data_IF_009202086616
#
_entry.id   IF_009202086616
#
_cell.length_a   1.000
_cell.length_b   1.000
_cell.length_c   1.000
_cell.angle_alpha   90.00
_cell.angle_beta   90.00
_cell.angle_gamma   90.00
#
_symmetry.space_group_name_H-M   'P 1'
#
loop_
_entity.id
_entity.type
_entity.pdbx_description
1 polymer ?
#
# COMPACT_ATOMS: atom_id res chain seq x y z
N UNK A 1 23.31 4.40 -12.45
CA UNK A 1 24.45 3.78 -13.15
C UNK A 1 24.01 2.59 -12.82
N UNK A 2 24.73 1.38 -13.23
CA UNK A 2 24.62 0.22 -13.63
C UNK A 2 25.00 -0.67 -12.15
N UNK A 3 25.36 -0.45 -11.57
CA UNK A 3 26.00 -1.01 -9.90
C UNK A 3 25.22 -0.83 -9.18
N UNK A 4 24.27 0.37 -8.85
CA UNK A 4 23.33 0.63 -8.16
C UNK A 4 21.97 0.11 -8.25
N UNK A 5 21.64 -0.44 -9.68
CA UNK A 5 20.90 -1.43 -10.30
C UNK A 5 21.20 -2.89 -10.01
N UNK A 6 22.43 -3.34 -10.17
CA UNK A 6 22.82 -4.21 -9.50
C UNK A 6 22.28 -4.93 -7.57
N UNK A 7 22.99 -3.64 -7.20
CA UNK A 7 22.80 -3.81 -5.59
C UNK A 7 21.34 -3.75 -5.20
N UNK A 8 20.31 -2.82 -5.71
CA UNK A 8 19.29 -2.63 -5.46
C UNK A 8 18.51 -3.86 -5.66
N UNK A 9 18.75 -4.49 -6.69
CA UNK A 9 18.18 -5.99 -7.12
C UNK A 9 18.31 -7.19 -6.23
N UNK A 10 19.49 -6.96 -6.07
CA UNK A 10 19.98 -8.23 -5.12
C UNK A 10 19.69 -7.49 -3.59
N UNK A 11 19.30 -6.65 -3.16
CA UNK A 11 19.07 -6.14 -2.10
C UNK A 11 17.30 -6.86 -1.95
N UNK A 12 16.54 -6.54 -2.98
CA UNK A 12 15.46 -7.22 -3.36
C UNK A 12 15.65 -8.44 -2.96
N UNK A 13 16.01 -9.63 -4.15
CA UNK A 13 16.07 -10.78 -3.97
C UNK A 13 17.00 -11.50 -2.36
N UNK A 14 17.28 -9.95 -1.82
CA UNK A 14 17.26 -10.43 -0.05
C UNK A 14 18.69 -11.47 -0.31
N UNK A 15 19.75 -11.50 -1.39
CA UNK A 15 20.88 -11.61 -1.53
C UNK A 15 22.03 -11.34 -0.66
N UNK A 16 23.27 -11.95 0.03
CA UNK A 16 24.14 -11.84 -0.25
C UNK A 16 25.28 -11.22 -1.01
N UNK A 17 26.67 -10.82 -1.17
CA UNK A 17 27.08 -10.57 -2.70
C UNK A 17 27.35 -12.15 -2.74
N UNK A 18 27.90 -12.39 -1.90
CA UNK A 18 28.46 -14.21 -1.87
C UNK A 18 27.80 -15.01 -2.87
N UNK A 19 26.40 -14.92 -1.69
CA UNK A 19 25.42 -15.70 -2.49
C UNK A 19 25.15 -15.49 -3.65
N UNK A 20 24.96 -14.03 -4.22
CA UNK A 20 24.99 -13.93 -5.37
C UNK A 20 26.01 -14.42 -6.62
N UNK A 21 27.47 -14.25 -6.17
CA UNK A 21 28.57 -14.26 -6.81
C UNK A 21 28.56 -15.90 -7.17
N UNK A 22 28.43 -17.01 -5.96
CA UNK A 22 28.03 -18.29 -6.26
C UNK A 22 27.26 -19.05 -7.18
N UNK A 23 25.90 -17.80 -7.47
CA UNK A 23 24.65 -17.99 -8.51
C UNK A 23 24.99 -17.74 -9.95
N UNK A 24 25.71 -16.57 -10.01
CA UNK A 24 26.38 -16.34 -11.49
C UNK A 24 27.74 -17.21 -11.94
N UNK A 25 28.22 -17.29 -10.62
CA UNK A 25 30.08 -17.68 -11.02
C UNK A 25 31.06 -16.73 -11.37
N UNK A 26 30.49 -16.08 -10.03
CA UNK A 26 32.32 -15.07 -10.28
C UNK A 26 31.95 -14.91 -8.48
N UNK A 27 33.09 -13.91 -8.20
CA UNK A 27 33.70 -13.90 -6.75
C UNK A 27 32.50 -12.43 -6.49
N UNK A 28 32.34 -12.91 -4.49
CA UNK A 28 31.77 -11.60 -3.89
C UNK A 28 32.70 -10.21 -4.05
N UNK A 29 33.81 -10.69 -4.00
CA UNK A 29 34.87 -9.16 -4.96
C UNK A 29 34.39 -8.27 -6.04
N UNK A 30 34.23 -9.30 -7.02
CA UNK A 30 33.43 -8.97 -8.30
C UNK A 30 32.10 -8.17 -8.33
N UNK A 31 30.92 -8.76 -7.48
CA UNK A 31 29.99 -8.36 -7.44
C UNK A 31 29.53 -6.85 -6.45
N UNK A 32 31.37 -6.60 -6.01
CA UNK A 32 31.50 -5.60 -4.44
C UNK A 32 32.09 -4.19 -6.02
N UNK A 33 32.92 -4.85 -6.70
CA UNK A 33 33.38 -4.05 -7.75
C UNK A 33 32.01 -3.27 -8.82
N UNK A 34 31.67 -4.56 -9.31
CA UNK A 34 29.78 -3.96 -9.78
C UNK A 34 29.25 -3.00 -9.69
N UNK A 35 28.95 -3.39 -8.26
CA UNK A 35 27.38 -2.53 -7.46
C UNK A 35 28.62 -0.99 -7.50
N UNK A 36 29.80 -0.95 -7.01
CA UNK A 36 30.50 0.68 -6.91
C UNK A 36 30.71 1.16 -8.07
N UNK A 37 30.53 0.70 -9.49
CA UNK A 37 30.80 0.60 -10.88
C UNK A 37 32.01 0.79 -11.19
N UNK A 38 33.20 0.26 -10.60
CA UNK A 38 34.37 0.21 -10.73
C UNK A 38 34.70 -0.87 -11.53
N UNK A 39 33.63 -1.79 -12.47
CA UNK A 39 33.91 -2.90 -12.93
C UNK A 39 32.62 -2.87 -13.76
N UNK A 40 32.84 -3.11 -15.01
CA UNK A 40 31.66 -3.22 -15.83
C UNK A 40 30.99 -4.92 -16.38
N UNK A 41 30.47 -5.43 -15.96
CA UNK A 41 29.65 -6.83 -16.04
C UNK A 41 29.73 -6.94 -17.79
N UNK A 42 30.22 -7.99 -18.17
CA UNK A 42 30.34 -8.00 -19.52
C UNK A 42 28.48 -8.20 -19.88
N UNK A 43 28.23 -8.61 -21.25
CA UNK A 43 26.97 -8.81 -21.46
C UNK A 43 26.40 -10.50 -20.99
N UNK A 44 27.62 -11.52 -21.38
CA UNK A 44 27.28 -12.86 -20.57
C UNK A 44 27.03 -12.43 -19.36
N UNK A 45 27.84 -12.30 -17.90
CA UNK A 45 27.36 -11.76 -16.42
C UNK A 45 26.17 -10.98 -16.30
N UNK A 46 25.73 -10.26 -17.15
CA UNK A 46 24.57 -9.31 -17.35
C UNK A 46 23.21 -10.17 -17.07
N UNK A 47 23.35 -11.35 -18.48
CA UNK A 47 22.37 -11.89 -18.46
C UNK A 47 22.45 -13.00 -17.26
N UNK A 48 23.38 -13.26 -16.48
CA UNK A 48 23.49 -14.41 -15.48
C UNK A 48 23.02 -13.75 -13.99
N UNK A 49 23.52 -12.54 -14.24
CA UNK A 49 22.99 -11.40 -12.85
C UNK A 49 21.45 -10.62 -13.81
N UNK A 50 20.63 -10.93 -14.38
CA UNK A 50 19.19 -10.66 -14.64
C UNK A 50 18.63 -12.05 -14.51
N UNK A 51 18.81 -13.05 -14.70
CA UNK A 51 18.46 -14.55 -14.67
C UNK A 51 18.36 -14.86 -12.57
N UNK A 52 19.59 -14.68 -11.88
CA UNK A 52 19.96 -14.76 -10.47
C UNK A 52 18.84 -13.85 -9.63
N UNK A 53 18.61 -13.11 -10.48
CA UNK A 53 18.39 -11.85 -9.60
C UNK A 53 16.87 -12.02 -9.77
N UNK A 54 15.67 -12.15 -10.98
CA UNK A 54 14.74 -12.25 -11.37
C UNK A 54 14.15 -11.01 -11.84
N UNK A 55 15.16 -10.67 -12.52
CA UNK A 55 14.88 -8.96 -13.49
C UNK A 55 15.38 -8.92 -14.61
N UNK A 56 14.63 -8.33 -15.55
CA UNK A 56 15.27 -8.07 -17.18
C UNK A 56 16.34 -7.74 -17.22
N UNK A 57 17.11 -7.06 -18.43
CA UNK A 57 18.71 -7.03 -18.81
C UNK A 57 18.51 -5.54 -18.82
N UNK A 58 17.40 -5.00 -19.09
CA UNK A 58 16.75 -3.43 -19.59
C UNK A 58 16.96 -3.15 -17.90
N UNK A 59 16.57 -3.50 -16.74
CA UNK A 59 16.58 -2.97 -15.43
C UNK A 59 17.48 -2.33 -14.98
N UNK A 60 18.90 -2.80 -15.42
CA UNK A 60 20.01 -2.46 -15.36
C UNK A 60 20.44 -0.85 -15.71
N UNK A 61 19.89 -1.16 -16.97
CA UNK A 61 20.02 0.24 -17.68
C UNK A 61 19.28 1.81 -17.50
N UNK A 62 18.19 1.50 -16.45
CA UNK A 62 17.35 2.04 -15.86
C UNK A 62 18.23 3.42 -15.29
N UNK A 63 17.79 4.57 -15.82
CA UNK A 63 18.52 5.52 -15.01
C UNK A 63 18.20 5.53 -13.37
N UNK A 64 18.61 5.91 -12.50
CA UNK A 64 17.77 5.81 -11.26
C UNK A 64 17.46 7.06 -10.98
N UNK A 65 16.07 7.36 -10.68
CA UNK A 65 15.61 9.00 -11.11
C UNK A 65 15.29 9.09 -9.03
N UNK A 66 15.24 7.93 -8.26
CA UNK A 66 15.20 8.25 -7.07
C UNK A 66 16.10 7.57 -5.98
N UNK A 67 16.85 8.27 -5.25
CA UNK A 67 17.89 7.83 -4.43
C UNK A 67 17.52 7.12 -2.90
N UNK A 68 17.55 6.19 -2.77
CA UNK A 68 17.11 5.87 -1.03
C UNK A 68 16.98 6.66 0.10
N UNK A 69 18.19 7.82 -0.12
CA UNK A 69 17.95 8.44 0.93
C UNK A 69 17.04 10.11 0.43
N UNK A 70 16.37 9.70 -0.20
CA UNK A 70 15.15 10.61 -0.62
C UNK A 70 13.77 10.48 -0.02
N UNK A 71 13.83 9.12 0.57
CA UNK A 71 12.47 7.93 1.04
C UNK A 71 12.55 8.22 2.42
N UNK A 72 11.67 9.24 3.03
CA UNK A 72 10.77 9.20 4.29
C UNK A 72 10.28 7.99 4.74
N UNK A 73 10.25 7.35 5.53
CA UNK A 73 9.69 6.06 6.46
C UNK A 73 8.85 6.63 7.61
N UNK A 74 7.66 6.74 7.77
CA UNK A 74 6.87 6.95 9.17
C UNK A 74 7.24 5.38 9.35
N UNK A 75 7.64 4.50 10.70
CA UNK A 75 8.36 3.22 10.51
C UNK A 75 6.95 2.93 12.07
N UNK A 76 6.65 1.86 11.85
CA UNK A 76 5.80 0.84 12.68
C UNK A 76 6.00 -0.46 12.09
N UNK A 77 7.36 -0.77 12.44
CA UNK A 77 8.10 -2.26 12.15
C UNK A 77 8.59 -3.23 12.73
N UNK A 78 7.34 -4.37 13.67
CA UNK A 78 8.41 -5.52 13.98
C UNK A 78 9.15 -6.33 12.83
N UNK A 79 8.88 -5.81 11.44
CA UNK A 79 9.51 -6.61 10.70
C UNK A 79 11.18 -6.31 11.23
N UNK A 80 11.76 -7.13 10.67
CA UNK A 80 13.86 -7.51 10.77
C UNK A 80 14.25 -6.27 9.29
N UNK A 81 15.37 -5.53 9.49
CA UNK A 81 16.14 -5.22 9.05
C UNK A 81 16.12 -5.84 7.44
N UNK A 82 16.36 -6.87 7.62
CA UNK A 82 16.87 -7.31 5.76
C UNK A 82 15.09 -7.50 5.10
N UNK A 83 13.96 -7.62 5.63
CA UNK A 83 12.47 -7.91 5.29
C UNK A 83 12.35 -6.63 5.23
N UNK A 84 12.32 -5.33 5.56
CA UNK A 84 12.49 -3.95 5.47
C UNK A 84 13.37 -3.44 4.52
N UNK A 85 14.42 -3.90 4.04
CA UNK A 85 14.85 -3.85 2.80
C UNK A 85 14.58 -4.29 1.47
N UNK A 86 13.86 -5.62 1.89
CA UNK A 86 13.47 -5.66 0.81
C UNK A 86 12.13 -5.28 -0.37
N UNK A 87 11.45 -4.77 1.24
CA UNK A 87 9.96 -3.86 0.92
C UNK A 87 10.76 -2.36 0.05
N UNK A 88 11.24 -1.82 0.44
CA UNK A 88 11.85 -0.42 0.31
C UNK A 88 12.77 -0.86 -1.20
N UNK A 89 13.27 -2.27 -1.09
CA UNK A 89 13.41 -2.31 -2.85
C UNK A 89 12.15 -2.16 -4.03
N UNK A 90 11.31 -2.81 -3.54
CA UNK A 90 10.21 -3.11 -4.05
C UNK A 90 9.75 -2.05 -4.45
N UNK A 91 9.38 -1.16 -3.07
CA UNK A 91 8.68 0.27 -3.08
C UNK A 91 9.50 1.50 -3.78
N UNK A 92 11.05 1.33 -3.99
CA UNK A 92 11.46 2.28 -5.00
C UNK A 92 11.23 1.86 -5.99
N UNK A 93 11.50 0.79 -6.73
CA UNK A 93 11.48 0.32 -8.20
C UNK A 93 10.11 0.39 -8.66
N UNK A 94 9.04 0.37 -7.76
CA UNK A 94 7.57 0.64 -8.55
C UNK A 94 7.20 2.04 -8.44
N UNK A 95 7.70 2.99 -7.42
CA UNK A 95 7.68 4.55 -7.72
C UNK A 95 8.47 5.15 -8.69
N UNK A 96 9.56 4.54 -9.09
CA UNK A 96 10.70 5.12 -9.96
C UNK A 96 9.70 4.87 -11.90
N UNK A 97 9.12 3.62 -11.48
CA UNK A 97 8.08 3.25 -12.73
C UNK A 97 7.12 4.08 -12.94
N UNK A 98 6.63 4.45 -11.95
CA UNK A 98 5.12 5.35 -11.79
C UNK A 98 5.80 7.08 -11.81
N UNK A 99 6.92 7.02 -11.91
CA UNK A 99 7.56 8.59 -11.77
C UNK A 99 8.04 8.66 -13.66
N UNK A 100 8.49 7.71 -13.97
CA UNK A 100 8.71 7.45 -15.56
C UNK A 100 8.06 7.83 -16.31
N UNK A 101 6.55 6.87 -15.81
CA UNK A 101 5.55 7.46 -16.82
C UNK A 101 4.86 8.71 -16.19
N UNK A 102 5.33 9.44 -15.08
CA UNK A 102 4.55 10.60 -15.10
C UNK A 102 5.47 11.54 -15.91
N UNK A 103 6.69 11.51 -15.97
CA UNK A 103 7.91 12.37 -16.66
C UNK A 103 7.81 12.80 -18.26
N UNK A 104 7.30 10.90 -18.44
CA UNK A 104 7.26 11.43 -20.52
C UNK A 104 6.15 11.82 -20.47
N UNK A 105 4.72 11.95 -19.63
CA UNK A 105 3.41 12.19 -20.19
C UNK A 105 3.07 13.45 -19.94
N UNK A 106 2.89 14.84 -20.61
CA UNK A 106 2.10 15.81 -20.82
C UNK A 106 0.98 15.84 -20.12
N UNK A 107 0.72 16.55 -19.43
CA UNK A 107 -0.54 16.82 -18.62
C UNK A 107 -1.42 15.20 -17.60
N UNK A 108 -0.06 14.74 -16.83
CA UNK A 108 -0.43 13.47 -16.64
C UNK A 108 -1.85 13.49 -15.75
N UNK A 109 -2.46 12.71 -15.95
CA UNK A 109 -4.35 12.81 -15.36
C UNK A 109 -4.37 12.57 -14.46
N UNK A 110 -3.13 11.96 -13.45
CA UNK A 110 -3.56 11.87 -12.11
C UNK A 110 -2.74 13.39 -11.15
N UNK A 111 -3.43 14.02 -10.89
CA UNK A 111 -2.65 15.57 -10.20
C UNK A 111 -1.79 14.73 -8.89
N UNK A 112 -0.88 15.43 -8.52
CA UNK A 112 -0.34 15.49 -7.13
C UNK A 112 -1.35 15.74 -6.08
N UNK A 113 -1.10 14.43 -4.94
CA UNK A 113 -1.67 14.89 -3.59
C UNK A 113 -1.61 16.10 -2.82
N UNK A 114 -2.60 16.78 -2.98
CA UNK A 114 -2.80 18.07 -2.83
C UNK A 114 -3.68 18.36 -1.51
N UNK A 115 -3.87 17.64 -0.18
CA UNK A 115 -5.24 17.98 0.56
C UNK A 115 -4.44 17.97 2.22
N UNK A 116 -4.95 18.99 2.46
CA UNK A 116 -4.86 19.80 3.61
C UNK A 116 -6.24 20.12 3.97
N UNK A 117 -7.10 19.28 5.11
CA UNK A 117 -8.19 20.30 5.83
C UNK A 117 -8.19 21.20 6.48
N UNK A 118 -9.15 22.45 6.29
CA UNK A 118 -9.24 23.72 7.05
C UNK A 118 -10.04 23.27 8.63
N UNK A 119 -9.44 23.24 9.44
CA UNK A 119 -9.43 22.39 11.10
C UNK A 119 -8.65 23.08 11.57
N UNK A 120 -9.18 23.77 12.99
CA UNK A 120 -8.30 23.56 14.22
C UNK A 120 -7.46 22.73 14.45
N UNK A 121 -6.60 23.17 15.34
CA UNK A 121 -5.63 22.04 16.26
C UNK A 121 -6.65 21.30 16.63
N UNK A 122 -6.14 19.81 16.45
CA UNK A 122 -6.93 18.58 16.88
C UNK A 122 -6.34 17.80 18.22
N UNK A 123 -6.86 17.89 18.94
CA UNK A 123 -6.66 17.44 20.77
C UNK A 123 -7.49 16.27 21.41
N UNK A 124 -8.39 16.11 20.73
CA UNK A 124 -8.94 15.04 21.24
C UNK A 124 -9.81 14.07 20.24
N UNK A 125 -10.30 12.88 20.43
CA UNK A 125 -10.20 11.74 19.58
C UNK A 125 -11.89 12.36 18.63
N UNK A 126 -12.51 13.18 19.76
CA UNK A 126 -14.03 13.47 18.97
C UNK A 126 -13.40 14.30 17.65
N UNK A 127 -12.45 15.35 18.19
CA UNK A 127 -12.31 16.47 16.99
C UNK A 127 -11.46 15.31 15.57
N UNK A 128 -10.90 14.38 15.86
CA UNK A 128 -10.44 13.79 15.07
C UNK A 128 -11.23 12.77 13.93
N UNK A 129 -12.51 12.58 14.74
CA UNK A 129 -13.46 11.96 13.73
C UNK A 129 -14.30 12.89 13.06
N UNK A 130 -14.26 14.53 13.36
CA UNK A 130 -14.51 15.65 12.73
C UNK A 130 -14.24 15.89 11.49
N UNK A 131 -12.63 15.07 11.61
CA UNK A 131 -11.70 15.49 10.26
C UNK A 131 -12.11 14.45 9.61
N UNK A 132 -12.25 13.59 9.70
CA UNK A 132 -13.05 11.89 8.81
C UNK A 132 -13.95 12.50 8.34
N UNK A 133 -14.98 13.60 8.99
CA UNK A 133 -16.11 13.67 8.08
C UNK A 133 -16.07 14.41 7.13
N UNK A 134 -15.08 15.46 7.75
CA UNK A 134 -14.42 16.74 7.01
C UNK A 134 -14.03 16.51 5.16
N UNK A 135 -13.34 15.29 5.47
CA UNK A 135 -12.42 14.75 4.22
C UNK A 135 -13.74 13.66 3.64
N UNK A 136 -14.65 13.13 3.82
CA UNK A 136 -15.57 12.74 3.38
C UNK A 136 -16.35 13.93 2.59
N UNK A 137 -16.65 14.73 3.23
CA UNK A 137 -17.10 15.97 2.50
C UNK A 137 -16.95 16.47 1.47
N UNK A 138 -15.15 16.61 1.60
CA UNK A 138 -14.30 17.76 0.96
C UNK A 138 -14.21 16.72 -0.19
N UNK A 139 -13.95 15.81 -0.25
CA UNK A 139 -14.21 14.44 -1.27
C UNK A 139 -15.49 13.94 -1.89
N UNK A 140 -16.63 14.50 -1.16
CA UNK A 140 -18.03 13.83 -1.61
C UNK A 140 -18.42 12.40 -1.62
N UNK A 141 -17.56 11.48 -0.82
CA UNK A 141 -17.72 10.67 -0.84
C UNK A 141 -19.27 10.10 0.11
N UNK A 142 -19.82 10.91 0.76
CA UNK A 142 -20.92 10.58 1.19
C UNK A 142 -21.06 10.14 2.69
N UNK A 143 -22.00 8.95 3.04
CA UNK A 143 -21.80 8.67 4.34
C UNK A 143 -21.72 6.85 4.29
N UNK A 144 -21.92 6.20 3.01
CA UNK A 144 -21.95 4.76 1.84
C UNK A 144 -20.31 4.30 2.43
N UNK A 145 -20.12 2.79 2.84
CA UNK A 145 -19.35 2.23 2.38
C UNK A 145 -18.66 2.41 1.26
N UNK A 146 -17.18 2.57 1.29
CA UNK A 146 -16.54 3.11 -0.17
C UNK A 146 -16.13 1.52 -0.86
N UNK A 147 -16.37 1.93 -2.20
CA UNK A 147 -16.63 0.50 -3.00
C UNK A 147 -15.26 0.13 -2.78
N UNK A 148 -13.72 1.32 -3.19
CA UNK A 148 -12.66 0.82 -3.57
C UNK A 148 -11.59 1.97 -3.15
N UNK A 149 -11.19 1.51 -1.51
CA UNK A 149 -10.21 1.81 -1.05
C UNK A 149 -8.77 3.14 -1.77
N UNK A 150 -8.13 1.52 -2.61
CA UNK A 150 -7.03 1.96 -3.09
C UNK A 150 -7.38 2.44 -4.73
N UNK A 151 -8.36 2.86 -5.24
CA UNK A 151 -8.95 3.49 -6.27
C UNK A 151 -9.01 4.89 -5.92
N UNK A 152 -9.79 5.02 -4.87
CA UNK A 152 -9.84 6.26 -4.11
C UNK A 152 -8.85 7.13 -3.95
N UNK A 153 -7.91 6.23 -2.98
CA UNK A 153 -6.53 6.82 -2.80
C UNK A 153 -5.71 7.35 -4.31
N UNK A 154 -5.66 6.57 -4.79
CA UNK A 154 -4.98 6.70 -6.28
C UNK A 154 -5.41 7.75 -6.70
N UNK A 155 -6.72 7.83 -7.26
CA UNK A 155 -7.70 8.79 -7.47
C UNK A 155 -7.16 10.23 -7.18
N UNK A 156 -6.74 10.21 -5.86
CA UNK A 156 -6.43 11.68 -4.87
C UNK A 156 -4.35 11.85 -5.28
N UNK A 157 -4.46 10.84 -5.99
CA UNK A 157 -2.71 11.06 -5.99
C UNK A 157 -1.94 10.44 -5.02
N UNK A 158 -2.34 10.12 -4.27
CA UNK A 158 -1.32 8.70 -3.41
C UNK A 158 -0.88 7.71 -3.71
N UNK A 159 -0.03 7.46 -4.00
CA UNK A 159 0.45 5.90 -4.81
C UNK A 159 0.35 5.26 -3.84
N UNK A 160 -0.42 4.06 -4.00
CA UNK A 160 -0.82 2.69 -3.00
C UNK A 160 0.13 1.33 -3.79
N UNK A 161 0.83 0.88 -2.97
CA UNK A 161 2.21 -0.14 -3.63
C UNK A 161 1.52 -1.46 -2.85
N UNK A 162 1.30 -2.29 -3.28
CA UNK A 162 0.04 -3.83 -2.62
C UNK A 162 2.10 -4.43 -2.39
N UNK A 163 2.64 -4.64 -1.31
CA UNK A 163 4.30 -5.63 -1.53
C UNK A 163 3.35 -6.89 -1.25
N UNK A 164 4.04 -7.80 -2.32
CA UNK A 164 3.81 -9.20 -2.13
C UNK A 164 5.64 -9.61 -1.71
N UNK A 165 6.44 -9.35 -1.11
CA UNK A 165 7.85 -9.53 -0.41
C UNK A 165 7.09 -10.79 0.76
N UNK A 166 7.79 -12.12 0.37
CA UNK A 166 7.63 -13.51 0.95
C UNK A 166 7.99 -12.94 2.53
N UNK A 167 7.66 -13.43 3.89
CA UNK A 167 8.02 -13.07 4.84
C UNK A 167 7.04 -11.94 5.44
N UNK A 168 6.48 -11.08 4.60
CA UNK A 168 5.70 -9.99 5.25
C UNK A 168 4.86 -10.01 6.08
N UNK A 169 4.75 -10.88 6.34
CA UNK A 169 3.12 -11.72 7.72
C UNK A 169 3.39 -10.39 8.54
N UNK A 170 5.04 -9.91 8.85
CA UNK A 170 5.26 -8.96 10.04
C UNK A 170 5.00 -7.44 9.94
N UNK A 171 4.88 -7.01 8.74
CA UNK A 171 4.36 -6.16 8.09
C UNK A 171 2.99 -5.63 8.01
N UNK A 172 2.31 -5.12 8.49
CA UNK A 172 1.42 -4.69 8.31
C UNK A 172 1.01 -3.49 7.32
N UNK A 173 2.09 -1.99 7.25
CA UNK A 173 1.80 -1.06 6.04
C UNK A 173 3.59 -0.07 6.81
N UNK A 174 3.48 0.70 5.72
CA UNK A 174 4.30 1.89 5.97
C UNK A 174 3.77 3.53 4.67
N UNK A 175 4.05 4.18 5.35
CA UNK A 175 4.02 5.49 4.67
C UNK A 175 5.44 5.99 4.07
N UNK A 176 5.88 6.28 2.63
CA UNK A 176 6.95 6.84 2.57
C UNK A 176 6.28 8.34 1.25
N UNK A 177 7.67 8.93 1.53
CA UNK A 177 7.42 10.13 0.54
C UNK A 177 8.70 9.96 -0.51
N UNK A 178 8.23 10.06 -2.42
CA UNK A 178 9.23 9.88 -2.74
C UNK A 178 9.31 11.22 -4.10
N UNK A 179 10.45 12.01 -3.99
CA UNK A 179 10.09 13.31 -5.46
C UNK A 179 8.63 13.85 -5.00
N UNK A 180 8.86 13.99 -3.69
CA UNK A 180 7.10 14.95 -2.88
C UNK A 180 6.14 13.56 -3.53
N UNK A 181 5.72 12.72 -4.08
CA UNK A 181 4.83 11.40 -4.47
C UNK A 181 4.65 11.03 -2.74
N UNK A 182 3.45 11.22 -2.19
CA UNK A 182 3.58 10.50 -1.26
C UNK A 182 2.74 9.14 -1.61
N UNK A 183 3.42 7.70 -0.63
CA UNK A 183 3.14 6.23 -0.74
C UNK A 183 3.09 5.70 0.18
N UNK A 184 1.40 5.08 -0.07
CA UNK A 184 1.39 4.15 1.24
C UNK A 184 1.61 2.69 0.55
N UNK A 185 2.14 2.29 1.74
CA UNK A 185 2.61 0.37 1.16
C UNK A 185 1.62 -0.53 2.29
N UNK A 186 1.40 -1.50 1.43
CA UNK A 186 0.35 -2.64 2.18
C UNK A 186 1.01 -3.64 2.10
N UNK A 187 0.60 -4.78 3.14
CA UNK A 187 1.36 -5.96 2.52
C UNK A 187 -0.10 -6.80 1.92
N UNK A 188 0.35 -7.40 0.98
CA UNK A 188 -0.53 -8.50 0.00
C UNK A 188 -0.83 -9.47 1.14
N UNK A 189 0.22 -9.70 2.16
CA UNK A 189 -0.34 -11.45 2.76
C UNK A 189 -1.53 -11.17 4.20
N UNK A 190 -2.02 -9.53 4.01
CA UNK A 190 -3.59 -9.72 5.12
C UNK A 190 -4.80 -10.20 4.42
N UNK A 191 -5.51 -10.07 5.35
CA UNK A 191 -6.87 -9.93 4.94
C UNK A 191 -7.48 -8.70 4.36
N UNK A 192 -8.27 -8.25 3.86
CA UNK A 192 -8.95 -7.12 3.09
C UNK A 192 -9.55 -6.33 4.23
N UNK A 193 -10.01 -6.34 4.71
CA UNK A 193 -9.91 -6.08 5.90
C UNK A 193 -9.02 -5.18 6.47
N UNK A 194 -8.02 -6.05 7.35
CA UNK A 194 -6.96 -5.15 7.73
C UNK A 194 -6.05 -4.98 6.50
N UNK A 195 -6.06 -4.94 5.08
CA UNK A 195 -5.38 -4.37 4.46
C UNK A 195 -6.06 -3.02 4.34
N UNK A 196 -7.50 -2.98 4.29
CA UNK A 196 -8.50 -1.63 4.38
C UNK A 196 -8.15 -0.62 5.86
N UNK A 197 -7.73 -1.29 6.31
CA UNK A 197 -8.07 -0.39 7.59
C UNK A 197 -6.27 0.13 7.46
N UNK A 198 -5.30 -0.41 7.21
CA UNK A 198 -3.94 -0.50 7.03
C UNK A 198 -3.40 0.93 6.55
N UNK A 199 -4.48 0.93 5.35
CA UNK A 199 -4.46 1.81 3.77
C UNK A 199 -5.56 3.17 4.59
N UNK A 200 -6.55 2.83 5.24
CA UNK A 200 -7.06 4.12 6.23
C UNK A 200 -6.32 4.92 7.09
N UNK A 201 -5.35 4.03 7.89
CA UNK A 201 -4.52 4.65 9.08
C UNK A 201 -3.24 5.09 8.60
N UNK A 202 -2.47 4.92 7.45
CA UNK A 202 -1.73 5.21 7.00
C UNK A 202 -2.26 6.53 5.83
N UNK A 203 -3.12 6.31 5.56
CA UNK A 203 -3.64 7.76 5.22
C UNK A 203 -4.08 8.53 6.22
N UNK A 204 -4.45 8.38 7.16
CA UNK A 204 -4.86 9.00 8.58
C UNK A 204 -3.37 10.32 9.02
N UNK A 205 -2.40 9.27 8.77
CA UNK A 205 -1.03 10.03 8.77
C UNK A 205 -0.99 10.97 7.88
N UNK A 206 -0.90 10.88 6.92
CA UNK A 206 -0.65 12.04 5.56
C UNK A 206 -1.89 13.14 5.75
N UNK A 207 -3.17 12.85 6.50
CA UNK A 207 -4.17 13.71 6.74
C UNK A 207 -4.17 14.59 8.09
N UNK A 208 -3.49 13.94 8.96
CA UNK A 208 -3.60 14.77 10.46
C UNK A 208 -2.28 15.18 10.81
N UNK A 209 -1.19 15.30 9.78
CA UNK A 209 0.55 15.42 9.88
C UNK A 209 0.38 17.03 10.03
N UNK A 210 0.53 17.38 10.89
CA UNK A 210 0.65 18.91 11.82
C UNK A 210 -0.88 19.70 12.00
N UNK A 211 -1.88 18.74 12.50
CA UNK A 211 -2.48 19.40 12.79
C UNK A 211 -3.12 18.92 14.45
N UNK A 212 -2.06 17.67 14.74
CA UNK A 212 -2.44 16.93 15.94
C UNK A 212 -1.75 17.71 17.28
N UNK A 213 -2.55 18.28 18.17
CA UNK A 213 -2.07 18.69 19.14
C UNK A 213 -0.73 17.64 20.37
N UNK A 214 0.27 18.33 20.67
CA UNK A 214 1.48 17.65 20.86
C UNK A 214 1.21 16.39 22.31
N UNK A 215 -0.21 16.54 23.56
CA UNK A 215 -0.72 15.58 23.68
C UNK A 215 -1.31 14.39 23.50
N UNK A 216 -1.98 14.51 22.16
CA UNK A 216 -2.96 13.64 21.28
C UNK A 216 -1.93 12.52 20.79
N UNK A 217 -1.89 11.36 21.53
CA UNK A 217 -1.23 9.72 20.47
C UNK A 217 -1.39 9.94 19.25
N UNK A 218 -0.32 10.42 18.31
CA UNK A 218 -0.77 9.74 17.01
C UNK A 218 -1.17 8.64 16.06
N UNK A 219 -0.88 7.32 16.97
CA UNK A 219 -1.46 6.69 16.68
C UNK A 219 -2.44 5.98 16.64
N UNK A 220 -3.08 6.49 18.22
CA UNK A 220 -4.57 6.64 18.58
C UNK A 220 -5.60 7.26 17.48
N UNK A 221 -5.04 8.80 17.47
CA UNK A 221 -5.22 9.47 16.38
C UNK A 221 -5.82 8.55 14.93
N UNK A 222 -4.90 8.37 14.23
CA UNK A 222 -4.58 7.38 12.96
C UNK A 222 -5.57 6.54 13.26
N UNK A 223 -5.69 5.47 14.53
CA UNK A 223 -6.72 4.48 14.47
C UNK A 223 -8.18 4.65 14.30
N UNK A 224 -8.54 6.06 15.14
CA UNK A 224 -9.33 6.81 15.32
C UNK A 224 -10.34 7.24 13.76
N UNK A 225 -8.69 7.56 13.40
CA UNK A 225 -9.49 8.28 12.02
C UNK A 225 -10.03 6.99 10.83
N UNK A 226 -9.19 6.21 10.89
CA UNK A 226 -9.17 4.81 9.90
C UNK A 226 -10.35 4.53 9.92
N UNK A 227 -10.99 4.18 11.49
CA UNK A 227 -12.64 3.89 12.05
C UNK A 227 -13.28 4.61 11.55
N UNK A 228 -13.37 6.06 11.74
CA UNK A 228 -14.36 7.26 11.07
C UNK A 228 -14.48 6.93 9.89
N UNK A 229 -12.99 6.71 8.94
CA UNK A 229 -13.35 6.81 7.31
C UNK A 229 -13.80 5.97 6.97
N UNK A 230 -13.61 4.94 7.56
CA UNK A 230 -14.10 3.66 7.09
C UNK A 230 -15.55 3.59 6.81
N UNK A 231 -15.93 3.48 8.34
CA UNK A 231 -17.63 3.12 8.90
C UNK A 231 -17.95 4.81 9.74
N UNK A 232 -18.53 5.97 8.72
CA UNK A 232 -18.98 6.56 9.49
C UNK A 232 -19.84 6.56 10.35
N UNK A 233 -20.16 7.61 11.89
CA UNK A 233 -20.76 7.49 12.67
C UNK A 233 -22.51 7.24 12.34
N UNK A 234 -22.80 7.61 11.04
CA UNK A 234 -24.31 7.86 10.46
C UNK A 234 -24.08 6.25 9.80
N UNK A 235 -23.22 6.07 9.56
CA UNK A 235 -23.70 4.65 9.08
C UNK A 235 -23.53 3.37 9.48
N UNK A 236 -22.99 3.59 11.05
CA UNK A 236 -22.84 2.74 11.95
C UNK A 236 -24.68 2.63 12.82
N UNK A 237 -25.09 3.69 12.93
CA UNK A 237 -25.98 3.79 13.81
C UNK A 237 -27.65 3.71 13.16
N UNK A 238 -27.08 3.65 11.74
CA UNK A 238 -28.12 3.48 10.73
C UNK A 238 -28.30 1.39 11.03
N UNK A 239 -26.90 0.81 11.01
CA UNK A 239 -27.10 -0.43 11.35
C UNK A 239 -27.45 -1.16 12.66
N UNK A 240 -27.07 -0.43 13.35
CA UNK A 240 -26.79 -0.78 15.02
C UNK A 240 -28.00 0.12 15.85
N UNK A 241 -28.49 1.15 15.61
CA UNK A 241 -28.90 2.25 16.51
C UNK A 241 -27.81 2.84 17.60
N UNK A 242 -28.44 3.68 18.07
CA UNK A 242 -27.53 4.67 18.87
C UNK A 242 -27.18 4.07 20.24
N UNK A 243 -28.24 3.39 21.16
CA UNK A 243 -27.76 2.62 22.08
C UNK A 243 -28.37 1.45 22.20
N UNK A 244 -27.22 0.29 22.32
CA UNK A 244 -27.77 -1.07 22.52
C UNK A 244 -27.16 -1.75 23.77
N UNK A 245 -27.95 -2.53 24.34
CA UNK A 245 -27.65 -3.61 25.56
C UNK A 245 -26.43 -4.57 24.84
N UNK A 246 -26.70 -5.39 23.89
CA UNK A 246 -26.05 -6.36 23.20
C UNK A 246 -25.84 -5.67 21.43
N UNK A 247 -24.80 -6.32 21.12
CA UNK A 247 -25.19 -6.34 19.67
C UNK A 247 -24.67 -7.86 19.38
N UNK A 248 -25.25 -8.87 18.79
CA UNK A 248 -24.86 -10.04 17.85
C UNK A 248 -23.98 -10.11 16.91
N UNK A 249 -22.81 -10.99 16.64
CA UNK A 249 -22.40 -11.05 16.43
C UNK A 249 -22.30 -11.22 14.77
N UNK A 250 -23.44 -12.06 14.60
CA UNK A 250 -24.11 -11.78 12.93
C UNK A 250 -24.01 -10.24 12.71
N UNK A 251 -24.86 -9.34 13.48
CA UNK A 251 -25.19 -8.23 12.38
C UNK A 251 -23.16 -7.23 12.31
N UNK A 252 -22.47 -7.69 13.30
CA UNK A 252 -20.58 -7.50 13.00
C UNK A 252 -20.43 -8.20 12.17
N UNK A 253 -20.25 -9.06 11.84
CA UNK A 253 -20.63 -9.77 10.31
C UNK A 253 -20.90 -9.36 9.05
N UNK A 254 -22.14 -8.55 9.09
CA UNK A 254 -22.88 -7.74 7.91
C UNK A 254 -22.29 -6.27 7.85
N UNK A 255 -21.86 -5.75 8.86
CA UNK A 255 -21.50 -5.07 8.69
C UNK A 255 -19.57 -5.08 8.03
N UNK A 256 -19.07 -6.08 8.60
CA UNK A 256 -17.83 -6.52 7.95
C UNK A 256 -17.67 -6.53 6.05
N UNK A 257 -18.81 -7.30 5.46
CA UNK A 257 -19.00 -7.31 4.51
C UNK A 257 -19.31 -6.30 3.99
N UNK A 258 -20.29 -5.38 4.39
CA UNK A 258 -20.50 -3.67 3.86
C UNK A 258 -19.59 -2.87 3.57
N UNK A 259 -18.97 -2.65 4.77
CA UNK A 259 -17.73 -1.80 5.24
C UNK A 259 -16.01 -1.67 4.50
N UNK A 260 -16.00 -3.06 4.58
CA UNK A 260 -14.44 -3.77 4.57
C UNK A 260 -13.78 -3.50 6.10
N UNK A 261 -14.59 -3.80 7.40
CA UNK A 261 -13.67 -3.79 8.75
C UNK A 261 -13.71 -4.95 9.03
N UNK A 262 -13.23 -5.59 9.88
CA UNK A 262 -13.32 -6.46 10.58
C UNK A 262 -14.28 -6.26 11.69
N UNK A 263 -14.69 -7.58 12.46
CA UNK A 263 -15.96 -7.64 13.25
C UNK A 263 -15.52 -7.23 14.86
N UNK A 264 -13.94 -7.55 14.81
CA UNK A 264 -13.13 -6.43 15.73
C UNK A 264 -13.37 -5.18 16.19
N UNK A 265 -12.70 -4.79 14.71
CA UNK A 265 -13.04 -3.13 14.45
C UNK A 265 -14.22 -2.88 14.73
N UNK A 266 -15.63 -3.23 14.03
CA UNK A 266 -16.73 -3.15 14.12
C UNK A 266 -16.94 -2.70 15.33
N UNK A 267 -16.71 -3.77 16.33
CA UNK A 267 -16.84 -3.66 18.14
C UNK A 267 -16.13 -2.80 18.48
N UNK A 268 -14.81 -2.72 18.24
CA UNK A 268 -14.27 -1.02 18.90
C UNK A 268 -15.03 0.01 18.60
N UNK A 269 -15.56 0.14 17.54
CA UNK A 269 -16.37 1.14 16.67
C UNK A 269 -17.54 1.56 17.38
N UNK A 270 -18.26 0.70 17.91
CA UNK A 270 -19.83 0.32 18.44
C UNK A 270 -19.80 1.35 19.88
N UNK A 271 -18.10 0.46 20.47
CA UNK A 271 -17.85 0.98 22.07
C UNK A 271 -17.44 2.53 21.61
N UNK A 272 -16.89 3.00 20.96
CA UNK A 272 -16.36 4.42 20.98
C UNK A 272 -17.06 5.39 20.35
N UNK A 273 -18.34 4.89 20.01
CA UNK A 273 -19.40 5.78 19.61
C UNK A 273 -20.77 5.60 20.75
N UNK A 274 -20.58 5.16 21.84
CA UNK A 274 -21.20 4.81 23.07
C UNK A 274 -22.55 3.63 22.29
N UNK A 275 -22.61 2.89 21.34
CA UNK A 275 -23.81 2.18 20.68
C UNK A 275 -23.59 0.81 21.82
N UNK A 276 -22.70 0.57 22.68
CA UNK A 276 -22.06 -0.40 23.57
C UNK A 276 -21.20 0.07 24.30
N UNK A 277 -21.79 -0.07 25.70
CA UNK A 277 -20.36 -0.31 27.07
C UNK A 277 -19.35 -0.57 26.59
N UNK A 278 -18.27 -0.23 27.39
CA UNK A 278 -17.09 -0.96 27.21
C UNK A 278 -17.24 -2.09 27.71
N UNK A 279 -17.78 -2.58 28.91
CA UNK A 279 -17.90 -3.79 29.35
C UNK A 279 -18.68 -4.62 28.83
N UNK A 280 -19.50 -4.51 27.92
CA UNK A 280 -20.29 -5.21 26.51
C UNK A 280 -19.44 -5.55 25.60
N UNK A 281 -18.89 -4.62 25.48
CA UNK A 281 -17.33 -4.62 24.67
C UNK A 281 -16.56 -6.29 25.10
N UNK A 282 -16.00 -5.78 26.25
CA UNK A 282 -14.85 -6.57 27.19
C UNK A 282 -15.72 -8.33 26.70
N UNK A 283 -16.76 -8.48 26.93
CA UNK A 283 -17.74 -9.85 27.30
C UNK A 283 -18.09 -9.79 25.66
N UNK A 284 -18.14 -9.54 24.74
CA UNK A 284 -18.22 -9.99 23.60
C UNK A 284 -16.85 -10.33 22.95
N UNK A 285 -15.85 -9.89 23.41
CA UNK A 285 -14.45 -10.17 22.83
C UNK A 285 -14.15 -11.54 24.03
N UNK A 286 -14.24 -11.68 25.04
CA UNK A 286 -14.49 -12.88 25.72
C UNK A 286 -15.12 -14.34 24.78
N UNK A 287 -16.28 -13.56 24.07
CA UNK A 287 -16.45 -15.00 23.43
C UNK A 287 -16.23 -14.90 22.19
N UNK A 288 -15.52 -14.25 21.45
CA UNK A 288 -14.57 -13.95 20.41
C UNK A 288 -13.31 -14.86 20.36
N UNK A 289 -12.79 -14.76 21.45
CA UNK A 289 -11.82 -15.77 22.29
C UNK A 289 -11.78 -17.38 22.34
N UNK A 290 -13.04 -17.40 22.94
CA UNK A 290 -13.52 -18.72 23.39
C UNK A 290 -13.62 -19.79 21.83
N UNK A 291 -14.50 -18.84 20.99
CA UNK A 291 -14.63 -18.96 19.63
C UNK A 291 -13.68 -19.15 18.47
N UNK A 292 -12.40 -18.69 18.95
CA UNK A 292 -10.82 -18.57 18.31
C UNK A 292 -10.77 -17.35 17.21
N UNK A 293 -12.32 -16.34 17.10
CA UNK A 293 -12.49 -15.51 15.96
C UNK A 293 -11.54 -14.20 16.49
N UNK A 294 -10.63 -13.91 17.47
CA UNK A 294 -9.60 -13.09 17.30
C UNK A 294 -8.38 -13.66 16.27
N UNK A 295 -8.19 -14.65 16.11
CA UNK A 295 -7.07 -14.94 14.75
C UNK A 295 -7.76 -15.30 13.35
N UNK A 296 -9.02 -15.78 13.61
CA UNK A 296 -9.49 -16.27 12.77
C UNK A 296 -10.96 -15.73 12.25
N UNK A 297 -11.72 -15.03 11.76
CA UNK A 297 -12.93 -14.67 11.70
C UNK A 297 -13.77 -15.69 11.32
N UNK A 298 -15.20 -15.82 11.82
CA UNK A 298 -16.38 -16.97 11.38
C UNK A 298 -16.52 -16.23 9.68
N UNK A 299 -17.10 -17.58 8.75
CA UNK A 299 -17.38 -17.21 7.37
C UNK A 299 -16.53 -16.95 6.48
N UNK A 300 -17.14 -16.01 5.15
CA UNK A 300 -15.88 -15.80 4.35
C UNK A 300 -14.95 -14.41 4.10
N UNK A 301 -13.67 -14.43 4.33
CA UNK A 301 -12.93 -13.31 4.26
C UNK A 301 -13.59 -12.19 3.40
N UNK A 302 -13.44 -10.90 3.39
CA UNK A 302 -13.66 -9.86 2.77
C UNK A 302 -12.46 -9.31 1.66
N UNK A 303 -12.63 -8.97 0.70
CA UNK A 303 -11.82 -9.63 -0.63
C UNK A 303 -10.44 -8.53 -0.72
N UNK A 304 -9.62 -8.71 -0.97
CA UNK A 304 -8.87 -7.91 -1.02
C UNK A 304 -8.39 -6.88 -2.21
N UNK A 305 -8.53 -5.54 -1.99
CA UNK A 305 -8.29 -4.68 -3.28
C UNK A 305 -7.26 -4.85 -3.89
N UNK A 306 -6.82 -4.01 -5.10
CA UNK A 306 -5.89 -4.60 -5.65
C UNK A 306 -5.43 -2.91 -6.61
N UNK A 307 -4.29 -2.80 -6.97
CA UNK A 307 -3.91 -1.60 -7.43
C UNK A 307 -3.99 -1.93 -8.67
N UNK A 308 -4.71 -1.33 -9.49
CA UNK A 308 -5.05 -1.55 -11.12
C UNK A 308 -4.74 -0.10 -11.64
N UNK A 309 -4.65 1.17 -11.36
CA UNK A 309 -4.30 2.18 -12.17
C UNK A 309 -3.19 2.36 -12.53
N UNK A 310 -2.16 2.04 -12.53
CA UNK A 310 -0.52 2.25 -13.36
C UNK A 310 -0.75 1.33 -14.17
N UNK A 311 -1.39 -0.04 -14.32
CA UNK A 311 -1.72 -1.08 -15.16
C UNK A 311 -2.58 0.02 -16.28
N UNK A 312 -3.79 0.81 -16.07
CA UNK A 312 -4.61 0.67 -16.88
C UNK A 312 -4.02 2.38 -17.47
N UNK A 313 -3.13 3.29 -17.11
CA UNK A 313 -2.24 4.31 -17.25
C UNK A 313 -1.43 3.95 -18.14
N UNK A 314 -0.82 2.72 -18.22
CA UNK A 314 0.48 2.42 -19.35
C UNK A 314 -0.51 2.31 -20.32
N UNK A 315 -1.36 1.28 -20.11
CA UNK A 315 -2.10 0.74 -21.69
C UNK A 315 -3.11 2.45 -22.09
N UNK A 316 -3.27 3.29 -21.57
CA UNK A 316 -3.67 4.57 -21.88
C UNK A 316 -2.44 5.41 -22.74
N UNK A 317 -1.77 5.45 -21.89
CA UNK A 317 0.05 6.17 -22.98
C UNK A 317 0.09 5.69 -23.78
N UNK A 318 -0.45 4.03 -24.20
CA UNK A 318 0.42 3.52 -24.94
C UNK A 318 -0.97 3.66 -25.96
N UNK A 319 -1.86 3.52 -25.58
CA UNK A 319 -2.79 3.41 -27.08
C UNK A 319 -3.21 5.25 -27.20
N UNK A 320 -2.82 6.12 -26.70
CA UNK A 320 -2.55 7.47 -27.17
C UNK A 320 -0.80 7.95 -27.49
N UNK A 321 -0.07 6.71 -27.87
CA UNK A 321 1.57 7.29 -28.43
C UNK A 321 2.10 7.67 -27.52
N UNK A 322 1.80 8.31 -25.96
CA UNK A 322 3.26 8.73 -24.99
C UNK A 322 4.06 7.47 -25.26
N UNK A 323 3.81 6.36 -24.61
CA UNK A 323 5.11 5.41 -25.01
C UNK A 323 5.12 4.49 -26.03
N UNK A 324 5.96 4.14 -26.56
CA UNK A 324 5.75 2.72 -27.35
C UNK A 324 6.05 1.31 -27.08
N UNK A 325 5.21 0.44 -27.47
CA UNK A 325 5.25 -1.06 -26.90
C UNK A 325 6.52 -1.65 -25.98
N UNK A 326 7.35 -0.78 -26.62
CA UNK A 326 8.85 -1.31 -25.48
C UNK A 326 9.13 -0.55 -24.15
N UNK A 327 8.64 0.30 -24.27
CA UNK A 327 8.45 1.38 -23.02
C UNK A 327 7.15 0.67 -21.88
N UNK A 328 6.30 0.64 -22.29
CA UNK A 328 4.84 -0.18 -22.33
C UNK A 328 5.26 -1.51 -21.38
N UNK A 329 5.76 -2.23 -22.06
CA UNK A 329 6.64 -3.56 -22.08
C UNK A 329 7.32 -3.47 -20.54
N UNK A 330 8.47 -2.36 -20.78
CA UNK A 330 9.22 -2.41 -19.42
C UNK A 330 8.56 -2.02 -18.42
N UNK A 331 7.47 -1.02 -18.13
CA UNK A 331 6.85 -0.46 -17.23
C UNK A 331 6.25 -1.26 -16.43
N UNK A 332 5.95 -2.43 -17.33
CA UNK A 332 4.68 -3.13 -16.61
C UNK A 332 6.00 -4.73 -16.25
N UNK A 333 6.79 -4.88 -16.62
CA UNK A 333 7.88 -5.56 -16.36
C UNK A 333 7.66 -7.02 -17.08
N UNK A 334 6.89 -7.08 -18.06
CA UNK A 334 6.77 -7.92 -18.74
C UNK A 334 7.49 -8.00 -20.71
N UNK A 335 7.95 -8.97 -21.22
CA UNK A 335 8.20 -9.29 -22.54
C UNK A 335 6.92 -7.99 -23.46
N UNK A 336 7.89 -7.77 -24.65
CA UNK A 336 6.97 -7.30 -25.65
C UNK A 336 5.81 -8.13 -26.57
N UNK A 337 6.67 -9.64 -26.72
CA UNK A 337 5.68 -10.54 -26.67
C UNK A 337 4.04 -11.08 -25.93
N UNK A 338 4.77 -10.78 -24.88
CA UNK A 338 3.54 -10.94 -23.53
C UNK A 338 2.69 -9.89 -23.42
N UNK A 339 3.14 -8.53 -24.09
CA UNK A 339 2.51 -7.46 -23.97
C UNK A 339 1.02 -8.17 -25.30
N UNK A 340 1.64 -8.35 -26.21
CA UNK A 340 1.13 -8.24 -27.64
C UNK A 340 0.40 -9.21 -27.03
N UNK A 341 0.29 -10.46 -26.88
CA UNK A 341 -0.47 -11.86 -26.16
C UNK A 341 -1.46 -11.25 -25.18
N UNK A 342 -1.19 -10.55 -24.06
CA UNK A 342 -2.54 -9.88 -23.12
C UNK A 342 -3.35 -9.22 -23.88
N UNK A 343 -2.95 -8.07 -25.29
CA UNK A 343 -3.94 -7.71 -25.98
C UNK A 343 -4.47 -8.57 -26.67
N UNK A 344 -4.41 -9.52 -27.08
CA UNK A 344 -4.62 -10.40 -27.98
C UNK A 344 -6.06 -11.65 -27.61
N UNK A 345 -5.50 -11.44 -26.28
CA UNK A 345 -6.61 -12.23 -25.15
C UNK A 345 -7.85 -11.79 -24.87
N UNK A 346 -7.79 -10.33 -25.04
CA UNK A 346 -9.04 -9.22 -25.29
C UNK A 346 -9.82 -9.25 -26.53
N UNK A 347 -9.24 -9.28 -27.53
CA UNK A 347 -9.52 -9.69 -29.04
C UNK A 347 -10.41 -10.70 -29.11
N UNK A 348 -10.25 -11.89 -28.39
CA UNK A 348 -10.57 -13.38 -28.61
C UNK A 348 -12.07 -13.81 -27.87
N UNK A 349 -12.35 -12.19 -27.17
CA UNK A 349 -12.92 -12.52 -25.66
C UNK A 349 -14.26 -12.04 -26.30
N UNK A 350 -14.52 -11.04 -27.40
CA UNK A 350 -15.25 -10.32 -27.80
C UNK A 350 -15.80 -11.25 -29.12
#
# INVERSE_FOLDING_TARGET
>A
MIGERIKRARAAAGLSMQALGEQVGISANMVKKYEHDQSMPSSGVLLKLATALSVRTEYFFRPAQVTLGEVEYRKKASASAKLLKKIESDVVDQAERWLSLKNVWPNFPIASFNYHPDVPVVSTLDAVEQVAAKVRTDWQLGMNPLPDLIDLLESKGILVIVSNVPQADKFDGLQAKISGQPIVVVSSHWSGCRQRFTLAHEFGHLVLHGLLDESLDEEMACNRFASAFLLPEVGLFQHLGERRSNVDPKELYFLKHEYGLSMAACLYRSADLGVITEEKKRQIFIQFSKNGWRKQEPGNPYPQEQTLLFEQLVYRALAEGIVSESKAAELLQMSVMALHKQRQMLAEAV
#
